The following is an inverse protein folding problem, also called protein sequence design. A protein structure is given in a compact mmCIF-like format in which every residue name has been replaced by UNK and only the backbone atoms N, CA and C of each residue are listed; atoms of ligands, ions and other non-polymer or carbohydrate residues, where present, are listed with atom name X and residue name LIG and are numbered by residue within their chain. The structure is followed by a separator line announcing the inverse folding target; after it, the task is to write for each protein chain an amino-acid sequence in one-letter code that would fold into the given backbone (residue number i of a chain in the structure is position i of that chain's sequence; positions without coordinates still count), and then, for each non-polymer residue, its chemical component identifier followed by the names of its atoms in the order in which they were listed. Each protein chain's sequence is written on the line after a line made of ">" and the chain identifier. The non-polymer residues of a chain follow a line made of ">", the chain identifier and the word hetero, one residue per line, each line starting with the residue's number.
data_IF_428857723466
#
_entry.id   IF_428857723466
#
_cell.length_a   1.000
_cell.length_b   1.000
_cell.length_c   1.000
_cell.angle_alpha   90.00
_cell.angle_beta   90.00
_cell.angle_gamma   90.00
#
_symmetry.space_group_name_H-M   'P 1'
#
loop_
_entity.id
_entity.type
_entity.pdbx_description
1 polymer ?
#
# COMPACT_ATOMS: atom_id res chain seq x y z
N UNK A 1 -11.49 0.18 -20.34
CA UNK A 1 -11.05 0.53 -18.92
C UNK A 1 -11.66 1.24 -18.45
N UNK A 2 -12.13 1.53 -16.92
CA UNK A 2 -13.20 2.19 -16.11
C UNK A 2 -12.29 2.53 -15.08
N UNK A 3 -11.61 3.52 -14.63
CA UNK A 3 -11.19 3.93 -13.18
C UNK A 3 -11.58 4.68 -12.34
N UNK A 4 -11.32 4.63 -11.31
CA UNK A 4 -11.73 5.23 -10.15
C UNK A 4 -13.48 4.79 -10.05
N UNK A 5 -13.72 3.18 -10.24
CA UNK A 5 -14.82 2.42 -10.19
C UNK A 5 -16.04 3.00 -8.86
N UNK A 6 -14.98 3.61 -7.71
CA UNK A 6 -15.90 3.65 -6.31
C UNK A 6 -16.40 5.17 -6.56
N UNK A 7 -16.22 6.12 -7.27
CA UNK A 7 -16.83 7.17 -7.67
C UNK A 7 -18.35 6.92 -8.24
N UNK A 8 -18.82 6.16 -8.64
CA UNK A 8 -19.89 5.54 -9.50
C UNK A 8 -20.43 3.99 -9.18
N UNK A 9 -21.19 4.10 -8.39
CA UNK A 9 -22.04 2.87 -7.86
C UNK A 9 -22.83 2.51 -8.91
N UNK A 10 -23.47 3.41 -9.38
CA UNK A 10 -24.81 3.34 -10.65
C UNK A 10 -23.49 2.02 -11.94
N UNK A 11 -22.67 2.93 -12.17
CA UNK A 11 -21.46 1.80 -13.05
C UNK A 11 -21.21 0.78 -12.38
N UNK A 12 -20.64 0.73 -11.05
CA UNK A 12 -20.41 -0.65 -10.96
C UNK A 12 -21.20 -1.89 -10.92
N UNK A 13 -22.52 -0.89 -10.48
CA UNK A 13 -24.03 -2.02 -10.35
C UNK A 13 -24.24 -2.75 -11.41
N UNK A 14 -23.65 -2.18 -12.68
CA UNK A 14 -23.85 -2.43 -14.08
C UNK A 14 -22.97 -3.20 -15.01
N UNK A 15 -21.44 -3.74 -14.52
CA UNK A 15 -20.73 -3.88 -15.03
C UNK A 15 -20.82 -5.06 -15.43
N UNK A 16 -21.70 -5.81 -14.59
CA UNK A 16 -22.73 -7.27 -15.21
C UNK A 16 -23.23 -7.25 -16.36
N UNK A 17 -24.43 -6.13 -16.46
CA UNK A 17 -24.79 -5.89 -17.75
C UNK A 17 -24.02 -5.88 -18.94
N UNK A 18 -22.60 -4.97 -18.78
CA UNK A 18 -21.79 -4.63 -19.61
C UNK A 18 -21.22 -6.13 -20.62
N UNK A 19 -20.71 -6.67 -19.37
CA UNK A 19 -20.01 -7.53 -20.15
C UNK A 19 -20.54 -8.67 -20.66
N UNK A 20 -22.12 -9.26 -20.51
CA UNK A 20 -22.90 -9.22 -21.05
C UNK A 20 -23.68 -9.27 -22.31
N UNK A 21 -24.22 -7.77 -22.51
CA UNK A 21 -24.25 -7.17 -23.66
C UNK A 21 -23.22 -6.45 -24.55
N UNK A 22 -22.24 -6.03 -24.10
CA UNK A 22 -21.41 -5.58 -25.28
C UNK A 22 -19.93 -6.49 -25.54
N UNK A 23 -20.03 -7.80 -24.98
CA UNK A 23 -19.08 -8.91 -25.54
C UNK A 23 -17.85 -8.08 -25.48
N UNK A 24 -17.30 -7.79 -24.51
CA UNK A 24 -15.76 -7.36 -24.56
C UNK A 24 -15.30 -7.38 -22.76
N UNK A 25 -14.52 -7.61 -22.40
CA UNK A 25 -13.58 -7.51 -21.29
C UNK A 25 -13.88 -6.18 -20.69
N UNK A 26 -14.21 -6.19 -19.22
CA UNK A 26 -14.02 -4.96 -18.70
C UNK A 26 -12.76 -4.43 -17.41
N UNK A 27 -11.81 -3.67 -17.56
CA UNK A 27 -10.95 -3.93 -16.81
C UNK A 27 -11.38 -2.89 -15.75
N UNK A 28 -11.67 -2.63 -14.46
CA UNK A 28 -12.18 -1.78 -13.34
C UNK A 28 -10.50 -1.21 -12.28
N UNK A 29 -10.37 -0.13 -12.75
CA UNK A 29 -9.78 0.49 -11.50
C UNK A 29 -10.28 0.94 -10.01
N UNK A 30 -9.52 1.13 -9.20
CA UNK A 30 -10.29 1.95 -8.19
C UNK A 30 -9.77 1.41 -6.56
N UNK A 31 -10.06 2.17 -5.91
CA UNK A 31 -9.58 2.56 -4.70
C UNK A 31 -10.90 1.29 -3.86
N UNK A 32 -10.39 0.28 -2.94
CA UNK A 32 -11.50 -0.94 -2.05
C UNK A 32 -12.00 -0.34 -1.05
N UNK A 33 -11.59 0.72 -0.61
CA UNK A 33 -11.90 1.45 0.42
C UNK A 33 -13.26 2.12 0.35
N UNK A 34 -13.16 2.75 -0.68
CA UNK A 34 -14.10 3.89 -1.03
C UNK A 34 -15.57 3.18 -1.18
N UNK A 35 -15.34 1.89 -1.83
CA UNK A 35 -16.16 0.65 -2.39
C UNK A 35 -16.92 0.16 -1.03
N UNK A 36 -16.08 -0.05 -0.02
CA UNK A 36 -16.97 -1.15 1.33
C UNK A 36 -17.52 -0.10 2.10
N UNK A 37 -17.00 1.37 2.20
CA UNK A 37 -18.41 2.52 3.16
C UNK A 37 -19.35 2.56 2.34
N UNK A 38 -19.74 2.24 1.13
CA UNK A 38 -20.92 2.95 0.34
C UNK A 38 -21.29 2.11 0.35
N UNK A 39 -22.67 1.99 0.68
CA UNK A 39 -23.81 1.06 0.88
C UNK A 39 -24.26 0.83 -0.50
N UNK A 40 -24.40 1.55 -1.60
CA UNK A 40 -24.87 1.90 -2.92
C UNK A 40 -24.83 0.46 -3.57
N UNK A 41 -23.35 0.20 -3.56
CA UNK A 41 -22.60 -1.06 -4.41
C UNK A 41 -23.30 -2.10 -3.56
N UNK A 42 -23.14 -2.95 -4.81
CA UNK A 42 -23.84 -3.86 -4.76
C UNK A 42 -22.60 -5.65 -5.30
N UNK A 43 -21.91 -5.86 -3.94
CA UNK A 43 -20.91 -6.84 -4.53
C UNK A 43 -21.52 -7.86 -4.75
N UNK A 44 -21.91 -8.36 -6.10
CA UNK A 44 -21.96 -9.80 -7.02
C UNK A 44 -21.20 -10.52 -6.69
N UNK A 45 -20.88 -11.47 -5.76
CA UNK A 45 -20.15 -12.94 -5.77
C UNK A 45 -19.79 -13.65 -6.98
N UNK A 46 -19.36 -13.82 -7.34
CA UNK A 46 -18.54 -14.57 -9.02
C UNK A 46 -18.52 -14.08 -10.54
N UNK A 47 -18.76 -12.86 -10.44
CA UNK A 47 -18.98 -12.13 -11.52
C UNK A 47 -17.78 -11.31 -11.94
N UNK A 48 -16.58 -11.31 -10.88
CA UNK A 48 -15.29 -10.05 -11.10
C UNK A 48 -14.41 -11.08 -10.47
N UNK A 49 -12.72 -11.06 -11.21
CA UNK A 49 -11.68 -11.51 -10.79
C UNK A 49 -11.07 -10.29 -10.17
N UNK A 50 -10.66 -10.19 -8.67
CA UNK A 50 -10.13 -9.40 -8.38
C UNK A 50 -8.80 -9.74 -8.43
N UNK A 51 -8.16 -8.29 -9.27
CA UNK A 51 -6.66 -8.07 -8.61
C UNK A 51 -6.16 -7.15 -7.63
N UNK A 52 -5.52 -7.69 -6.49
CA UNK A 52 -5.00 -6.57 -5.72
C UNK A 52 -3.28 -5.88 -5.82
N UNK A 53 -3.61 -5.05 -6.20
CA UNK A 53 -2.02 -4.17 -7.05
C UNK A 53 -1.17 -3.56 -5.68
N UNK A 54 -0.26 -4.45 -5.55
CA UNK A 54 0.60 -4.45 -4.20
C UNK A 54 2.01 -3.22 -5.06
N UNK A 55 2.57 -2.78 -3.44
CA UNK A 55 3.49 -1.98 -3.75
C UNK A 55 4.87 -2.98 -4.47
N UNK A 56 5.86 -2.62 -4.84
CA UNK A 56 6.82 -3.72 -5.42
C UNK A 56 7.58 -4.19 -4.46
N UNK A 57 7.40 -5.88 -4.91
CA UNK A 57 8.64 -6.90 -3.82
C UNK A 57 10.55 -6.36 -3.54
N UNK A 58 10.86 -7.15 -3.26
CA UNK A 58 11.68 -7.10 -3.18
C UNK A 58 12.75 -7.27 -4.60
N UNK A 59 11.87 -8.71 -4.68
CA UNK A 59 12.70 -8.96 -6.35
C UNK A 59 12.28 -8.24 -6.91
N UNK A 60 10.93 -6.92 -7.29
CA UNK A 60 10.87 -6.41 -8.33
C UNK A 60 11.51 -5.28 -8.21
N UNK A 61 11.96 -5.04 -6.69
CA UNK A 61 12.98 -3.70 -6.87
C UNK A 61 13.92 -3.92 -7.49
N UNK A 62 14.97 -5.50 -6.93
CA UNK A 62 15.67 -5.98 -7.72
C UNK A 62 15.92 -6.20 -9.64
N UNK A 63 14.60 -5.91 -9.86
CA UNK A 63 14.40 -6.19 -11.27
C UNK A 63 14.68 -4.19 -12.11
N UNK A 64 13.77 -3.59 -11.47
CA UNK A 64 14.02 -2.11 -11.27
C UNK A 64 15.35 -1.58 -11.19
N UNK A 65 16.08 -1.93 -10.42
CA UNK A 65 17.40 -1.49 -10.27
C UNK A 65 18.47 -2.19 -11.49
N UNK A 66 17.70 -3.39 -12.35
CA UNK A 66 19.00 -3.90 -13.16
C UNK A 66 19.95 -5.16 -12.75
N UNK A 67 19.55 -5.23 -10.90
CA UNK A 67 20.22 -6.25 -10.17
C UNK A 67 19.60 -7.30 -10.01
N UNK A 68 18.91 -7.84 -11.04
CA UNK A 68 18.12 -9.14 -11.10
C UNK A 68 18.93 -10.41 -10.57
N UNK A 69 20.17 -10.37 -11.56
CA UNK A 69 21.15 -11.39 -12.08
C UNK A 69 21.89 -11.82 -10.51
N UNK A 70 21.71 -10.98 -9.65
CA UNK A 70 22.47 -11.29 -8.28
C UNK A 70 21.06 -12.52 -7.26
N UNK A 71 19.94 -11.93 -7.90
CA UNK A 71 18.58 -12.74 -6.41
C UNK A 71 18.82 -14.11 -7.67
N UNK A 72 19.08 -14.56 -8.57
CA UNK A 72 19.30 -15.72 -9.72
C UNK A 72 20.49 -16.12 -9.07
N UNK A 73 21.49 -16.04 -8.51
CA UNK A 73 22.67 -16.71 -8.12
C UNK A 73 22.67 -17.17 -6.78
N UNK A 74 21.52 -16.60 -6.03
CA UNK A 74 21.31 -17.18 -4.62
C UNK A 74 20.93 -18.47 -4.56
N UNK A 75 21.74 -18.92 -3.52
CA UNK A 75 21.40 -20.80 -3.50
C UNK A 75 20.53 -20.90 -2.57
N UNK A 76 19.99 -21.62 -2.04
CA UNK A 76 18.31 -21.44 -0.61
C UNK A 76 19.23 -22.62 0.37
N UNK A 77 20.74 -23.10 0.07
CA UNK A 77 21.04 -24.04 0.42
C UNK A 77 22.37 -23.15 1.19
N UNK A 78 22.63 -21.88 0.78
CA UNK A 78 23.51 -20.94 1.27
C UNK A 78 25.09 -21.15 0.82
N UNK A 79 25.34 -22.39 -0.68
CA UNK A 79 26.46 -22.31 -1.13
C UNK A 79 26.96 -21.15 -2.19
N UNK A 80 26.00 -19.55 -2.33
CA UNK A 80 26.30 -18.68 -2.96
C UNK A 80 27.45 -17.88 -2.75
N UNK A 81 28.30 -17.35 -3.46
CA UNK A 81 29.25 -16.78 -3.44
C UNK A 81 29.41 -15.68 -1.96
N UNK A 82 29.79 -15.39 -1.34
CA UNK A 82 29.77 -14.19 0.15
C UNK A 82 30.05 -12.74 -0.37
N UNK A 83 29.94 -12.44 -1.85
CA UNK A 83 29.70 -11.17 -2.65
C UNK A 83 28.72 -11.43 -2.54
N UNK A 84 27.79 -12.42 -3.42
CA UNK A 84 26.61 -12.03 -4.08
C UNK A 84 25.68 -11.79 -2.92
N UNK A 85 25.72 -12.24 -1.69
CA UNK A 85 25.03 -12.38 -0.43
C UNK A 85 25.29 -10.76 0.05
N UNK A 86 26.68 -10.63 0.29
CA UNK A 86 26.85 -9.10 0.85
C UNK A 86 26.29 -7.98 0.12
N UNK A 87 25.92 -7.77 -1.45
CA UNK A 87 25.32 -7.02 -2.28
C UNK A 87 24.04 -7.07 -2.35
N UNK A 88 23.81 -7.72 -2.24
CA UNK A 88 21.95 -8.08 -2.09
C UNK A 88 21.54 -7.79 -0.62
N UNK A 89 22.61 -7.72 0.63
CA UNK A 89 21.82 -7.38 1.84
C UNK A 89 22.16 -6.07 1.83
N UNK A 90 22.76 -5.54 1.09
CA UNK A 90 23.06 -3.85 0.97
C UNK A 90 21.83 -4.06 0.44
N UNK A 91 21.83 -3.91 -0.90
CA UNK A 91 20.25 -3.46 -2.09
C UNK A 91 18.74 -4.23 -1.05
N UNK A 92 19.22 -4.94 0.01
CA UNK A 92 17.75 -5.22 0.61
C UNK A 92 17.63 -3.90 2.20
N UNK A 93 18.84 -3.60 2.38
CA UNK A 93 18.86 -2.73 3.35
C UNK A 93 18.14 -1.35 2.35
N UNK A 94 18.45 -0.89 1.12
CA UNK A 94 17.84 0.08 0.60
C UNK A 94 16.63 -0.19 0.61
N UNK A 95 16.08 -1.13 0.36
CA UNK A 95 14.53 -1.90 0.07
C UNK A 95 13.58 -1.28 1.41
N UNK A 96 14.17 -1.96 2.50
CA UNK A 96 13.46 -1.72 3.96
C UNK A 96 13.45 -0.79 4.13
N UNK A 97 14.35 0.46 3.61
CA UNK A 97 14.45 1.85 4.03
C UNK A 97 13.68 2.58 3.17
N UNK A 98 13.19 2.37 1.83
CA UNK A 98 12.34 3.33 1.22
C UNK A 98 11.35 2.51 0.97
N UNK A 99 11.49 1.47 0.68
CA UNK A 99 9.96 0.63 0.68
C UNK A 99 9.83 0.05 -0.94
N UNK A 100 8.47 -0.22 -0.99
CA UNK A 100 8.40 -0.57 -2.57
C UNK A 100 6.98 0.08 -3.45
N UNK A 101 7.01 1.81 -2.68
CA UNK A 101 6.31 2.48 -3.51
C UNK A 101 6.91 2.84 -4.92
N UNK A 102 6.50 2.88 -6.22
CA UNK A 102 6.67 2.53 -7.82
C UNK A 102 7.32 4.12 -7.43
N UNK A 103 7.03 5.23 -6.95
CA UNK A 103 7.70 6.35 -6.92
C UNK A 103 8.65 6.64 -6.22
N UNK A 104 8.36 6.02 -5.45
CA UNK A 104 10.18 6.18 -4.33
C UNK A 104 11.37 5.23 -4.83
N UNK A 105 10.95 4.38 -5.52
CA UNK A 105 11.73 3.22 -5.96
C UNK A 105 13.10 4.04 -7.65
N UNK A 106 11.75 4.76 -8.32
CA UNK A 106 11.86 5.99 -9.07
C UNK A 106 12.75 6.79 -8.42
N UNK A 107 12.83 7.56 -7.85
CA UNK A 107 13.59 8.48 -6.76
C UNK A 107 14.69 8.02 -6.69
N UNK A 108 14.62 6.79 -5.71
CA UNK A 108 15.95 6.22 -5.51
C UNK A 108 16.86 5.89 -6.73
N UNK A 109 16.11 5.22 -7.59
CA UNK A 109 17.47 5.14 -8.83
C UNK A 109 17.72 6.47 -9.57
N UNK A 110 16.85 7.70 -9.34
CA UNK A 110 17.58 8.86 -10.07
C UNK A 110 18.51 9.29 -9.59
N UNK A 111 18.40 9.71 -8.22
CA UNK A 111 19.12 10.47 -7.04
C UNK A 111 19.74 9.72 -6.20
N UNK A 112 19.96 8.52 -5.87
CA UNK A 112 20.34 7.52 -5.06
C UNK A 112 20.68 8.69 -3.46
N UNK A 113 19.68 9.00 -3.24
CA UNK A 113 19.00 9.62 -1.88
C UNK A 113 18.26 9.33 -0.97
N UNK A 114 18.34 8.92 0.34
CA UNK A 114 17.69 8.57 0.89
C UNK A 114 16.88 9.78 1.67
N UNK A 115 17.07 10.64 2.08
CA UNK A 115 16.67 11.97 2.42
C UNK A 115 15.51 12.40 0.86
N UNK A 116 15.60 12.15 -0.06
CA UNK A 116 15.12 12.61 -1.38
C UNK A 116 13.94 11.83 -1.34
N UNK A 117 14.17 10.03 -1.02
CA UNK A 117 13.20 9.43 -1.04
C UNK A 117 12.52 9.41 0.12
N UNK A 118 12.18 10.06 0.71
CA UNK A 118 11.65 10.07 2.60
C UNK A 118 10.73 11.53 2.11
N UNK A 119 10.88 12.54 1.49
CA UNK A 119 10.85 13.57 0.71
C UNK A 119 9.45 12.92 0.07
N UNK A 120 9.54 12.10 -1.00
CA UNK A 120 8.39 11.41 -2.01
C UNK A 120 7.44 10.68 -0.50
N UNK A 121 7.91 10.06 -0.15
CA UNK A 121 7.23 9.08 1.11
C UNK A 121 6.36 9.66 1.82
N UNK A 122 6.83 11.10 2.64
CA UNK A 122 5.84 12.02 3.10
C UNK A 122 4.71 12.35 1.98
N UNK A 123 4.80 12.71 1.09
CA UNK A 123 4.23 13.13 0.03
C UNK A 123 3.00 12.21 -0.40
N UNK A 124 3.55 10.84 -0.73
CA UNK A 124 2.80 10.23 -0.38
C UNK A 124 1.37 9.69 1.61
N UNK A 125 2.52 9.27 2.14
CA UNK A 125 1.39 9.34 3.61
C UNK A 125 0.28 10.66 3.12
N UNK A 126 0.57 11.74 3.03
CA UNK A 126 -0.33 13.38 3.25
C UNK A 126 -1.53 13.06 1.71
N UNK A 127 -0.74 12.49 1.00
CA UNK A 127 -2.33 12.38 0.27
C UNK A 127 -3.13 11.00 0.33
N UNK A 128 -2.66 10.12 1.22
CA UNK A 128 -3.53 8.88 1.69
C UNK A 128 -4.33 9.56 3.06
N UNK A 129 -3.78 10.71 3.84
CA UNK A 129 -4.50 11.45 5.11
C UNK A 129 -5.33 12.10 4.20
N UNK A 130 -5.15 12.90 3.01
CA UNK A 130 -6.12 13.33 2.62
C UNK A 130 -7.76 13.00 1.83
N UNK A 131 -6.99 11.40 0.94
CA UNK A 131 -8.00 10.21 0.74
C UNK A 131 -8.52 10.38 1.89
N UNK A 132 -8.15 9.90 2.93
CA UNK A 132 -8.87 8.82 4.22
C UNK A 132 -9.97 9.94 4.67
N UNK A 133 -9.65 11.32 4.90
CA UNK A 133 -10.49 12.69 5.16
C UNK A 133 -11.62 12.61 4.13
N UNK A 134 -11.51 12.38 2.64
CA UNK A 134 -12.73 12.51 1.99
C UNK A 134 -13.67 11.20 2.17
N UNK A 135 -13.23 10.18 2.13
CA UNK A 135 -13.82 9.12 2.65
C UNK A 135 -14.85 8.72 4.30
N UNK A 136 -14.13 9.69 5.13
CA UNK A 136 -14.44 9.47 6.37
C UNK A 136 -14.70 10.47 7.23
N UNK A 137 -14.96 11.74 5.96
CA UNK A 137 -15.49 13.08 7.20
C UNK A 137 -16.49 13.40 7.38
N UNK A 138 -17.77 12.48 7.25
CA UNK A 138 -18.54 12.60 8.45
C UNK A 138 -18.60 11.54 9.04
N UNK A 139 -17.63 10.63 9.52
CA UNK A 139 -17.58 9.57 10.66
C UNK A 139 -16.74 9.69 11.72
N UNK A 140 -15.42 10.46 11.04
CA UNK A 140 -14.46 10.52 12.32
C UNK A 140 -14.10 12.43 12.21
N UNK A 141 -13.25 12.49 13.35
CA UNK A 141 -12.98 13.97 13.02
C UNK A 141 -11.40 13.79 12.77
N UNK A 142 -10.80 15.16 11.61
CA UNK A 142 -9.99 15.14 11.11
C UNK A 142 -8.54 14.50 12.04
N UNK A 143 -8.25 14.88 13.76
CA UNK A 143 -7.54 14.33 14.38
C UNK A 143 -7.11 13.02 14.43
N UNK A 144 -8.44 12.32 14.46
CA UNK A 144 -8.28 10.36 14.39
C UNK A 144 -7.43 10.15 13.22
N UNK A 145 -7.45 10.99 12.01
CA UNK A 145 -6.62 9.81 11.08
C UNK A 145 -4.70 10.80 11.32
N UNK A 146 -4.72 11.43 11.47
CA UNK A 146 -2.82 11.29 11.81
C UNK A 146 -2.78 10.94 13.01
N UNK A 147 -3.58 10.72 13.99
CA UNK A 147 -3.29 9.79 14.85
C UNK A 147 -3.11 8.61 14.76
N UNK A 148 -4.19 7.79 13.64
CA UNK A 148 -3.76 6.45 13.11
C UNK A 148 -2.61 6.24 12.35
N UNK A 149 -1.79 6.85 11.64
CA UNK A 149 -0.74 6.80 10.64
C UNK A 149 0.28 7.08 12.57
N UNK A 150 0.76 7.75 13.03
CA UNK A 150 1.40 7.76 14.20
C UNK A 150 1.16 6.70 14.88
N UNK A 151 -0.39 5.92 15.40
CA UNK A 151 -0.19 4.82 16.39
C UNK A 151 0.74 3.90 15.60
N UNK A 152 0.31 3.63 14.31
CA UNK A 152 0.96 2.58 13.71
C UNK A 152 2.60 2.35 13.56
N UNK A 153 3.01 4.09 13.43
CA UNK A 153 4.34 3.89 13.11
C UNK A 153 5.17 3.78 14.59
N UNK A 154 4.57 3.71 16.15
CA UNK A 154 4.94 3.84 17.48
C UNK A 154 4.73 2.72 17.82
N UNK A 155 3.46 1.68 17.21
CA UNK A 155 3.38 0.52 17.57
C UNK A 155 4.52 -0.44 16.89
N UNK A 156 4.74 -0.20 15.61
CA UNK A 156 5.85 -1.13 14.89
C UNK A 156 6.97 -0.96 15.43
N UNK A 157 7.28 0.14 16.07
CA UNK A 157 8.73 0.70 16.72
C UNK A 157 8.95 -0.30 18.08
N UNK A 158 7.49 -0.42 18.90
CA UNK A 158 7.37 -1.14 20.20
C UNK A 158 7.33 -2.73 19.92
N UNK A 159 6.65 -3.38 19.28
CA UNK A 159 6.57 -4.36 18.61
C UNK A 159 7.78 -5.19 17.83
N UNK A 160 8.40 -6.06 18.27
CA UNK A 160 9.63 -6.64 17.67
C UNK A 160 8.97 -7.59 16.93
N UNK A 161 7.67 -8.11 17.12
CA UNK A 161 6.67 -9.61 16.52
C UNK A 161 5.51 -9.12 15.73
N UNK A 162 5.74 -7.89 15.00
CA UNK A 162 4.51 -7.48 14.03
C UNK A 162 3.69 -6.58 15.18
N UNK A 163 2.51 -6.41 14.05
CA UNK A 163 1.29 -5.75 14.38
C UNK A 163 0.23 -6.63 14.94
N UNK A 164 -0.48 -6.49 15.68
CA UNK A 164 -1.21 -6.82 16.42
C UNK A 164 -2.65 -5.85 16.49
N UNK A 165 -3.82 -6.62 16.11
CA UNK A 165 -4.51 -5.85 15.96
C UNK A 165 -5.40 -5.29 17.35
N UNK A 166 -5.09 -5.90 19.06
CA UNK A 166 -5.67 -5.60 20.24
C UNK A 166 -4.81 -4.20 20.50
N UNK A 167 -3.30 -4.65 20.18
CA UNK A 167 -2.49 -3.83 20.65
C UNK A 167 -2.41 -2.30 19.51
N UNK A 168 -3.22 -2.32 18.94
CA UNK A 168 -3.42 -1.28 17.91
C UNK A 168 -4.60 -0.51 18.71
N UNK A 169 -5.66 -1.33 19.13
CA UNK A 169 -7.11 -0.72 19.69
C UNK A 169 -6.67 0.04 21.00
N UNK A 170 -5.93 -0.52 21.58
CA UNK A 170 -5.43 -0.35 23.07
C UNK A 170 -4.42 1.55 22.55
N UNK A 171 -3.34 1.40 21.71
CA UNK A 171 -2.58 2.22 21.77
C UNK A 171 -4.27 3.93 20.89
N UNK A 172 -4.48 3.44 20.02
CA UNK A 172 -5.57 4.26 19.59
C UNK A 172 -6.41 4.62 20.59
N UNK A 173 -7.33 4.08 21.63
CA UNK A 173 -8.15 4.11 22.36
C UNK A 173 -6.97 5.35 23.72
N UNK A 174 -5.83 5.10 23.85
CA UNK A 174 -4.96 5.92 24.33
C UNK A 174 -4.61 7.18 24.25
N UNK A 175 -4.60 7.47 22.96
CA UNK A 175 -4.87 8.52 22.03
C UNK A 175 -6.31 9.66 21.97
N UNK A 176 -7.31 8.82 21.59
CA UNK A 176 -8.48 9.43 21.70
C UNK A 176 -8.80 9.85 23.16
N UNK A 177 -8.71 9.71 24.02
CA UNK A 177 -9.05 9.16 25.61
C UNK A 177 -7.92 10.56 26.07
N UNK A 178 -6.82 10.86 25.95
CA UNK A 178 -6.19 12.14 25.83
C UNK A 178 -6.54 13.80 26.09
N UNK A 179 -7.41 13.24 24.59
CA UNK A 179 -8.16 14.84 23.73
C UNK A 179 -9.43 14.98 24.14
N UNK A 180 -9.95 14.22 25.38
CA UNK A 180 -11.00 14.46 25.59
C UNK A 180 -11.16 14.48 27.33
N UNK A 181 -10.10 14.61 28.03
CA UNK A 181 -9.75 14.98 29.28
C UNK A 181 -8.94 16.36 29.29
#
# INVERSE_FOLDING_TARGET
>A
IIDEIQESAAIYNRIREFTRTLKSDFIVTGSYLGRILNKEFKFSAGDLDTVEVQTLSFKEFLIAMGCFDLYEELDIYGESEERTHYELRELYRIYTAIGGYPAVVLQYMESHSLPECEAVLLKIIKLFIQESRRYFADILDDEVYQNVFSCVARILVKEKKGFDKDSFSEELRSIVVKDYS
#
